data_IF_798499329524
#
_entry.id   IF_798499329524
#
_cell.length_a   1.000
_cell.length_b   1.000
_cell.length_c   1.000
_cell.angle_alpha   90.00
_cell.angle_beta   90.00
_cell.angle_gamma   90.00
#
_symmetry.space_group_name_H-M   'P 1'
#
loop_
_entity.id
_entity.type
_entity.pdbx_description
1 polymer ?
#
# COMPACT_ATOMS: atom_id res chain seq x y z
N UNK A 1 -11.31 11.71 0.79
CA UNK A 1 -9.93 11.72 1.62
C UNK A 1 -9.35 10.69 0.34
N UNK A 2 -8.00 11.48 0.37
CA UNK A 2 -7.05 10.58 -0.88
C UNK A 2 -6.63 9.03 -0.33
N UNK A 3 -7.15 8.59 -1.30
CA UNK A 3 -6.62 6.75 -0.99
C UNK A 3 -5.47 6.06 -1.50
N UNK A 4 -4.71 5.79 -0.99
CA UNK A 4 -3.66 5.33 -2.08
C UNK A 4 -3.48 3.70 -1.82
N UNK A 5 -3.24 2.82 -2.41
CA UNK A 5 -3.42 1.60 -2.44
C UNK A 5 -1.32 1.38 -3.26
N UNK A 6 -0.76 0.71 -2.36
CA UNK A 6 0.39 0.57 -2.46
C UNK A 6 0.97 -0.74 -2.92
N UNK A 7 -0.15 -1.77 -3.06
CA UNK A 7 0.25 -2.70 -4.15
C UNK A 7 1.17 -2.86 -5.51
N UNK A 8 1.44 -3.98 -6.06
CA UNK A 8 2.00 -3.72 -7.05
C UNK A 8 0.61 -3.48 -8.35
N UNK A 9 1.45 -2.95 -9.76
CA UNK A 9 0.28 -1.94 -10.81
C UNK A 9 -0.43 -3.27 -11.20
N UNK A 10 0.14 -4.10 -11.21
CA UNK A 10 -0.72 -5.65 -11.54
C UNK A 10 -1.78 -6.10 -10.55
N UNK A 11 -1.59 -5.77 -9.03
CA UNK A 11 -2.45 -6.20 -7.70
C UNK A 11 -3.55 -4.96 -7.90
N UNK A 12 -3.12 -3.80 -8.24
CA UNK A 12 -4.27 -2.75 -8.25
C UNK A 12 -5.23 -3.06 -9.54
N UNK A 13 -4.78 -3.08 -11.02
CA UNK A 13 -5.28 -3.41 -12.01
C UNK A 13 -6.44 -4.57 -11.93
N UNK A 14 -6.08 -5.48 -10.91
CA UNK A 14 -6.85 -6.77 -10.93
C UNK A 14 -8.08 -6.13 -10.26
N UNK A 15 -7.99 -5.26 -9.53
CA UNK A 15 -9.24 -5.15 -8.87
C UNK A 15 -8.54 -3.89 -7.32
N UNK A 16 -9.25 -2.94 -7.71
CA UNK A 16 -8.62 -2.14 -6.27
C UNK A 16 -10.18 -1.48 -5.35
N UNK A 17 -9.83 -0.42 -4.17
CA UNK A 17 -11.11 -0.20 -3.67
C UNK A 17 -11.82 1.32 -4.33
N UNK A 18 -12.95 1.74 -4.69
CA UNK A 18 -13.53 2.61 -5.69
C UNK A 18 -12.32 4.02 -5.22
N UNK A 19 -11.93 4.66 -6.06
CA UNK A 19 -11.57 6.13 -6.22
C UNK A 19 -10.06 5.61 -5.63
N UNK A 20 -9.28 4.63 -5.29
CA UNK A 20 -7.82 4.58 -4.87
C UNK A 20 -7.21 4.56 -6.30
N UNK A 21 -6.08 5.95 -6.03
CA UNK A 21 -4.94 6.32 -6.04
C UNK A 21 -3.87 5.14 -6.25
N UNK A 22 -2.84 4.22 -6.98
CA UNK A 22 -2.15 3.65 -6.95
C UNK A 22 -0.70 4.45 -6.74
N UNK A 23 -0.08 3.78 -6.14
CA UNK A 23 1.27 4.63 -5.31
C UNK A 23 2.06 2.90 -4.51
N UNK A 24 2.35 2.55 -6.03
CA UNK A 24 3.34 0.74 -5.58
C UNK A 24 4.67 1.41 -4.94
N UNK A 25 4.26 0.50 -3.85
CA UNK A 25 6.07 0.72 -3.27
C UNK A 25 6.72 -0.27 -4.32
N UNK A 26 6.28 -1.35 -4.94
CA UNK A 26 7.33 -2.40 -5.27
C UNK A 26 6.39 -2.72 -7.07
N UNK A 27 7.75 -2.33 -8.08
CA UNK A 27 7.11 -3.05 -9.21
C UNK A 27 6.52 -4.52 -8.95
N UNK A 28 5.81 -4.85 -10.04
CA UNK A 28 5.36 -6.16 -10.52
C UNK A 28 6.51 -7.41 -10.29
N UNK A 29 8.02 -7.42 -11.04
CA UNK A 29 8.93 -8.23 -10.93
C UNK A 29 9.43 -8.12 -9.31
N UNK A 30 9.77 -6.49 -8.72
CA UNK A 30 10.51 -6.75 -7.44
C UNK A 30 9.37 -7.48 -6.71
N UNK A 31 8.05 -7.25 -6.64
CA UNK A 31 6.82 -7.63 -5.57
C UNK A 31 6.67 -9.28 -5.77
N UNK A 32 7.20 -9.70 -6.64
CA UNK A 32 7.43 -11.65 -7.49
C UNK A 32 8.60 -12.00 -6.59
N UNK A 33 9.64 -11.18 -6.72
CA UNK A 33 10.95 -11.51 -6.36
C UNK A 33 10.76 -11.63 -4.62
N UNK A 34 10.89 -10.23 -4.15
CA UNK A 34 10.31 -10.19 -2.81
C UNK A 34 9.41 -11.64 -1.87
N UNK A 35 8.69 -12.12 -2.96
CA UNK A 35 7.46 -13.53 -2.27
C UNK A 35 8.45 -14.37 -2.75
N UNK A 36 9.29 -14.67 -3.90
CA UNK A 36 10.22 -15.37 -3.86
C UNK A 36 11.02 -16.20 -2.78
N UNK A 37 12.00 -15.12 -2.04
CA UNK A 37 13.19 -14.98 -1.76
C UNK A 37 12.12 -15.05 -0.38
N UNK A 38 11.05 -14.49 -0.04
CA UNK A 38 10.46 -14.92 1.40
C UNK A 38 9.96 -16.70 1.48
N UNK A 39 9.59 -16.89 0.50
CA UNK A 39 9.00 -18.55 0.94
C UNK A 39 9.88 -19.29 0.75
N UNK A 40 11.44 -18.86 0.10
CA UNK A 40 12.19 -20.46 -0.78
C UNK A 40 13.62 -19.85 0.41
N UNK A 41 13.88 -18.35 1.12
CA UNK A 41 14.97 -18.56 1.79
C UNK A 41 14.57 -17.86 3.09
N UNK A 42 13.71 -16.70 3.85
CA UNK A 42 13.45 -16.62 4.88
C UNK A 42 12.99 -14.96 4.87
N UNK A 43 12.11 -14.74 5.79
CA UNK A 43 11.50 -13.24 6.28
C UNK A 43 12.59 -12.32 5.69
N UNK A 44 13.27 -12.81 6.96
CA UNK A 44 14.11 -11.36 7.07
C UNK A 44 15.08 -11.12 5.80
N UNK A 45 15.72 -12.43 4.95
CA UNK A 45 15.96 -11.48 3.71
C UNK A 45 15.29 -10.92 2.83
N UNK A 46 14.08 -11.23 2.74
CA UNK A 46 13.05 -10.75 1.95
C UNK A 46 12.53 -9.44 2.32
N UNK A 47 12.72 -9.03 3.94
CA UNK A 47 12.59 -7.42 4.32
C UNK A 47 13.70 -6.85 3.72
N UNK A 48 15.13 -7.24 3.60
CA UNK A 48 16.48 -6.92 3.11
C UNK A 48 15.72 -6.26 1.71
N UNK A 49 15.94 -7.42 0.97
CA UNK A 49 15.46 -7.10 -0.59
C UNK A 49 14.09 -5.94 -0.41
N UNK A 50 13.33 -5.92 0.07
CA UNK A 50 12.34 -4.82 0.00
C UNK A 50 12.95 -3.71 0.54
N UNK A 51 13.63 -2.94 1.62
CA UNK A 51 14.37 -2.19 1.96
C UNK A 51 15.21 -1.56 0.59
N UNK A 52 16.15 -2.35 0.26
CA UNK A 52 16.91 -2.04 -0.84
C UNK A 52 15.85 -1.73 -1.91
N UNK A 53 14.59 -2.06 -2.07
CA UNK A 53 13.67 -1.42 -3.08
C UNK A 53 12.70 -0.11 -2.88
N UNK A 54 12.46 -0.45 -1.53
CA UNK A 54 11.92 0.78 -1.06
C UNK A 54 12.30 2.10 -0.53
N UNK A 55 13.56 2.17 -0.79
CA UNK A 55 15.02 3.00 -0.10
C UNK A 55 15.10 3.74 -1.40
N UNK A 56 15.40 3.30 -2.89
CA UNK A 56 15.65 3.87 -4.47
C UNK A 56 13.92 4.26 -4.63
N UNK A 57 12.95 4.34 -4.05
CA UNK A 57 11.46 5.34 -3.73
C UNK A 57 11.28 6.04 -3.21
N UNK A 58 11.65 6.12 -1.57
CA UNK A 58 11.08 6.54 -1.17
C UNK A 58 10.87 8.32 -1.64
N UNK A 59 11.64 9.60 -1.75
CA UNK A 59 11.60 10.30 -2.43
C UNK A 59 10.45 10.66 -3.36
N UNK A 60 10.49 9.61 -4.43
CA UNK A 60 9.37 9.50 -5.69
C UNK A 60 8.16 9.47 -4.95
N UNK A 61 7.62 8.46 -4.07
CA UNK A 61 6.23 8.18 -3.05
C UNK A 61 5.94 9.19 -2.57
N UNK A 62 7.02 10.28 -1.93
CA UNK A 62 6.65 11.67 -1.14
C UNK A 62 6.21 12.24 -2.52
N UNK A 63 7.10 12.88 -3.23
CA UNK A 63 6.90 13.82 -4.45
C UNK A 63 5.10 13.42 -5.27
N UNK A 64 5.21 12.18 -5.29
CA UNK A 64 3.76 12.00 -5.68
C UNK A 64 2.84 12.45 -5.01
N UNK A 65 2.55 12.06 -3.55
CA UNK A 65 1.84 12.45 -2.71
C UNK A 65 1.27 13.78 -2.87
N UNK A 66 2.52 14.57 -2.67
CA UNK A 66 2.92 16.08 -2.61
C UNK A 66 1.87 16.27 -4.47
N UNK A 67 2.26 16.27 -5.29
CA UNK A 67 1.44 16.26 -6.68
C UNK A 67 0.17 15.91 -6.26
N UNK A 68 -0.32 15.24 -5.18
CA UNK A 68 -1.92 14.98 -5.62
C UNK A 68 -2.57 15.58 -4.72
N UNK A 69 -2.09 15.34 -3.49
CA UNK A 69 -2.83 16.38 -1.92
C UNK A 69 -2.19 17.53 -2.01
N UNK A 70 -3.11 18.24 -1.54
CA UNK A 70 -2.77 19.60 -0.44
C UNK A 70 -2.55 19.71 0.66
N UNK A 71 -1.27 19.73 1.16
CA UNK A 71 -0.74 19.39 2.54
C UNK A 71 -1.92 19.72 3.82
N UNK A 72 -2.28 20.85 3.52
CA UNK A 72 -3.38 21.42 4.45
C UNK A 72 -4.92 20.38 4.47
N UNK A 73 -5.16 19.53 3.40
CA UNK A 73 -6.34 18.64 3.18
C UNK A 73 -6.27 17.76 4.28
N UNK A 74 -7.16 16.72 4.56
CA UNK A 74 -7.52 15.35 5.20
C UNK A 74 -6.37 14.24 5.22
N UNK A 75 -6.82 13.58 6.12
CA UNK A 75 -5.70 12.62 6.45
C UNK A 75 -5.61 11.72 5.45
N UNK A 76 -4.08 11.37 4.50
CA UNK A 76 -4.16 10.42 3.87
C UNK A 76 -4.24 9.09 3.93
N UNK A 77 -5.19 8.27 3.24
CA UNK A 77 -5.37 6.89 3.78
C UNK A 77 -4.74 5.76 3.08
N UNK A 78 -3.94 5.12 2.97
CA UNK A 78 -3.12 3.70 2.91
C UNK A 78 -3.66 2.43 3.14
N UNK A 79 -3.77 1.47 1.78
CA UNK A 79 -3.52 0.30 2.39
C UNK A 79 -2.34 -0.79 1.19
N UNK A 80 -2.37 -1.64 1.96
CA UNK A 80 -1.96 -2.69 1.16
C UNK A 80 -2.62 -3.97 1.03
N UNK A 81 -2.10 -5.15 0.37
CA UNK A 81 -3.10 -6.34 0.48
C UNK A 81 -3.41 -6.85 1.82
N UNK A 82 -2.87 -6.78 2.88
CA UNK A 82 -3.29 -7.68 4.62
C UNK A 82 -3.12 -6.71 5.19
N UNK A 83 -3.00 -4.95 4.95
CA UNK A 83 -2.53 -4.33 5.54
C UNK A 83 -1.44 -4.72 7.07
N UNK A 84 -0.47 -5.22 6.49
CA UNK A 84 1.21 -5.43 6.87
C UNK A 84 1.79 -4.79 6.31
N UNK A 85 3.17 -5.16 6.38
CA UNK A 85 4.55 -4.07 6.31
C UNK A 85 4.44 -3.38 5.57
N UNK A 86 3.90 -3.61 3.90
CA UNK A 86 4.16 -2.57 2.91
C UNK A 86 3.45 -1.18 2.83
N UNK A 87 1.97 -1.67 3.71
CA UNK A 87 1.68 0.01 3.54
C UNK A 87 1.85 0.44 5.32
N UNK A 88 2.27 -0.30 6.06
CA UNK A 88 3.38 0.13 7.47
C UNK A 88 4.32 1.11 6.73
N UNK A 89 5.25 0.72 5.99
CA UNK A 89 6.57 1.51 5.85
C UNK A 89 6.11 2.57 4.87
N UNK A 90 4.87 2.68 4.06
CA UNK A 90 4.37 3.52 3.21
C UNK A 90 3.87 4.88 4.16
N UNK A 91 2.80 4.08 5.29
CA UNK A 91 2.58 5.37 6.21
C UNK A 91 3.52 6.11 7.37
N UNK A 92 4.33 5.07 7.26
CA UNK A 92 6.07 5.67 8.04
C UNK A 92 6.75 6.71 7.30
N UNK A 93 6.84 6.05 6.42
CA UNK A 93 7.45 7.13 4.79
C UNK A 93 6.51 9.03 5.07
N UNK A 94 5.31 8.92 4.67
CA UNK A 94 4.40 9.95 4.70
C UNK A 94 4.29 10.52 5.73
N UNK A 95 4.28 9.76 6.88
CA UNK A 95 4.45 10.25 8.21
C UNK A 95 5.44 11.09 8.69
N UNK A 96 6.59 11.19 7.98
CA UNK A 96 7.71 11.40 8.52
C UNK A 96 8.02 12.72 7.61
N UNK A 97 7.45 12.74 6.58
CA UNK A 97 7.01 13.88 5.61
C UNK A 97 6.18 14.77 5.70
N UNK A 98 5.69 14.77 6.94
CA UNK A 98 4.66 15.58 7.45
C UNK A 98 3.24 15.08 6.97
N UNK A 99 2.51 13.97 6.78
CA UNK A 99 1.08 13.85 6.63
C UNK A 99 0.36 13.03 7.51
N UNK A 100 -0.31 13.53 8.13
CA UNK A 100 -1.33 12.32 9.17
C UNK A 100 -1.88 11.18 8.17
N UNK A 101 -1.57 9.75 8.63
CA UNK A 101 -1.59 8.81 7.70
C UNK A 101 -2.52 7.64 8.55
N UNK A 102 -3.60 7.40 7.76
CA UNK A 102 -4.85 6.47 8.24
C UNK A 102 -3.99 5.10 7.82
N UNK A 103 -4.22 3.82 8.43
CA UNK A 103 -3.89 2.27 7.69
C UNK A 103 -5.50 1.82 7.26
N UNK A 104 -5.59 1.11 6.30
CA UNK A 104 -6.69 0.00 6.68
C UNK A 104 -5.85 -1.42 7.25
N UNK A 105 -6.82 -1.24 8.24
CA UNK A 105 -6.62 -2.81 9.04
C UNK A 105 -7.19 -3.88 8.10
N UNK A 106 -6.22 -4.85 8.08
CA UNK A 106 -6.53 -6.23 7.71
C UNK A 106 -6.59 -5.54 5.81
N UNK A 107 -6.56 -4.52 5.19
CA UNK A 107 -6.03 -3.71 3.87
C UNK A 107 -7.27 -4.70 3.00
N UNK A 108 -6.73 -4.40 1.86
CA UNK A 108 -7.49 -4.92 0.64
C UNK A 108 -8.58 -5.65 0.96
N UNK A 109 -8.19 -7.03 1.36
CA UNK A 109 -8.79 -8.68 1.87
C UNK A 109 -9.61 -8.25 3.04
N UNK A 110 -9.23 -7.58 4.10
CA UNK A 110 -10.55 -7.26 4.88
C UNK A 110 -11.80 -6.45 3.97
N UNK A 111 -11.67 -5.12 3.38
CA UNK A 111 -12.49 -4.30 2.82
C UNK A 111 -12.96 -4.75 1.47
N UNK A 112 -12.60 -6.07 0.91
CA UNK A 112 -13.58 -7.09 -0.13
C UNK A 112 -14.31 -7.98 0.41
N UNK A 113 -13.68 -8.46 1.98
CA UNK A 113 -14.71 -9.08 3.02
C UNK A 113 -15.68 -8.05 3.28
N UNK A 114 -16.01 -7.23 4.02
CA UNK A 114 -16.57 -6.01 4.04
C UNK A 114 -17.44 -6.16 3.21
N UNK A 115 -17.15 -5.94 1.98
CA UNK A 115 -18.08 -5.39 0.39
C UNK A 115 -19.05 -6.56 0.24
N UNK A 116 -18.54 -7.85 0.38
CA UNK A 116 -19.22 -9.02 0.18
C UNK A 116 -20.39 -9.61 1.21
N UNK A 117 -19.88 -9.30 2.25
CA UNK A 117 -20.70 -9.28 3.32
C UNK A 117 -21.97 -8.34 3.30
N UNK A 118 -21.71 -7.11 3.19
CA UNK A 118 -22.82 -6.58 2.60
C UNK A 118 -23.84 -6.41 1.44
N UNK A 119 -23.23 -7.01 0.14
CA UNK A 119 -23.55 -7.53 -0.78
C UNK A 119 -24.88 -8.95 -1.13
N UNK A 120 -25.55 -8.72 0.44
CA UNK A 120 -26.62 -9.79 0.46
C UNK A 120 -27.09 -10.16 2.11
N UNK A 121 -26.58 -9.05 2.66
CA UNK A 121 -27.47 -8.85 4.15
C UNK A 121 -28.46 -8.40 3.49
N UNK A 122 -29.83 -9.09 4.16
CA UNK A 122 -31.19 -8.29 3.55
C UNK A 122 -31.66 -7.24 4.75
N UNK A 123 -31.86 -6.36 3.87
CA UNK A 123 -32.12 -4.95 4.55
C UNK A 123 -33.13 -5.05 5.95
#
# INVERSE_FOLDING_TARGET
MPLFDVRSPSEYANGHAPRAISLPLFSDGERAEIGTVYKQQSPAKAVRLGLKYAGLRMANLVAEVDARVKRDASPVEVYCWRGGQRSGSVAWLLGTAGYEVNRWEGGYKAYRGRVLQSWGAER
#
